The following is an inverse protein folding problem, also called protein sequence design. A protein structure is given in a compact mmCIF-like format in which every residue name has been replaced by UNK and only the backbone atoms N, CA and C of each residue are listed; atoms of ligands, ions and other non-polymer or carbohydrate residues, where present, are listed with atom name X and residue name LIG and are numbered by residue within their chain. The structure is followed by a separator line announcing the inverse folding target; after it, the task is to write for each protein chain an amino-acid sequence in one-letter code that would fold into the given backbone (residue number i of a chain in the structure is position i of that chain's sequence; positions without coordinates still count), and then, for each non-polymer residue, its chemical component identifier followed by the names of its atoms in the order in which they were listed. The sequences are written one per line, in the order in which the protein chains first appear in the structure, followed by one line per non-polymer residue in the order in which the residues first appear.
data_IF_138150400304
#
_entry.id   IF_138150400304
#
_cell.length_a   1.000
_cell.length_b   1.000
_cell.length_c   1.000
_cell.angle_alpha   90.00
_cell.angle_beta   90.00
_cell.angle_gamma   90.00
#
_symmetry.space_group_name_H-M   'P 1'
#
loop_
_entity.id
_entity.type
_entity.pdbx_description
1 polymer ?
#
# COMPACT_ATOMS: atom_id res chain seq x y z
N UNK A 1 -13.86 -16.97 -15.36
CA UNK A 1 -15.02 -16.35 -15.11
C UNK A 1 -14.74 -15.39 -14.12
N UNK A 2 -15.64 -14.14 -14.35
CA UNK A 2 -15.23 -13.26 -13.21
C UNK A 2 -15.89 -13.71 -12.05
N UNK A 3 -15.23 -13.17 -10.86
CA UNK A 3 -15.78 -13.64 -9.76
C UNK A 3 -16.27 -12.22 -9.41
N UNK A 4 -16.93 -12.25 -8.32
CA UNK A 4 -17.71 -10.48 -7.98
C UNK A 4 -17.92 -10.77 -6.13
N UNK A 5 -17.89 -9.86 -5.62
CA UNK A 5 -17.97 -10.13 -4.40
C UNK A 5 -18.45 -8.48 -3.81
N UNK A 6 -19.85 -8.54 -3.32
CA UNK A 6 -20.20 -7.42 -2.60
C UNK A 6 -20.00 -6.73 -0.95
N UNK A 7 -19.59 -6.11 -0.68
CA UNK A 7 -18.73 -5.81 0.81
C UNK A 7 -19.60 -5.20 1.71
N UNK A 8 -20.50 -4.67 0.74
CA UNK A 8 -21.86 -4.18 1.44
C UNK A 8 -21.70 -2.70 2.08
N UNK A 9 -20.48 -2.09 1.71
CA UNK A 9 -19.82 -0.66 1.73
C UNK A 9 -18.80 -0.18 0.84
N UNK A 10 -19.03 0.82 0.77
CA UNK A 10 -18.06 1.38 -0.34
C UNK A 10 -16.61 1.13 -0.27
N UNK A 11 -15.92 0.44 -1.23
CA UNK A 11 -14.48 0.33 -1.21
C UNK A 11 -13.53 1.17 -1.02
N UNK A 12 -12.80 1.19 -0.73
CA UNK A 12 -11.61 2.82 -0.91
C UNK A 12 -10.10 2.14 -0.88
N UNK A 13 -9.85 0.90 -1.00
CA UNK A 13 -8.29 0.56 -0.76
C UNK A 13 -8.38 -1.02 -1.17
N UNK A 14 -7.57 -1.47 -1.96
CA UNK A 14 -7.43 -2.91 -2.56
C UNK A 14 -6.31 -2.98 -2.87
N UNK A 15 -5.39 -4.15 -1.81
CA UNK A 15 -4.16 -4.99 -1.99
C UNK A 15 -4.45 -6.27 -1.59
N UNK A 16 -3.58 -6.80 -3.18
CA UNK A 16 -3.53 -8.43 -3.05
C UNK A 16 -2.12 -8.62 -2.05
N UNK A 17 -2.07 -9.76 -1.75
CA UNK A 17 -1.11 -10.70 -0.93
C UNK A 17 0.18 -10.51 -1.75
N UNK A 18 1.18 -10.04 -1.83
CA UNK A 18 2.46 -10.34 -2.81
C UNK A 18 3.48 -11.51 -2.38
N UNK A 19 3.35 -12.18 -1.21
CA UNK A 19 3.67 -13.37 -0.26
C UNK A 19 3.07 -14.39 -0.98
N UNK A 20 4.38 -15.47 -1.55
CA UNK A 20 4.43 -17.07 -2.08
C UNK A 20 3.54 -17.47 -1.51
N UNK A 21 3.36 -17.36 -0.15
CA UNK A 21 2.67 -18.54 0.98
C UNK A 21 1.41 -18.06 0.88
N UNK A 22 0.65 -16.92 0.47
CA UNK A 22 -0.43 -16.28 0.43
C UNK A 22 -1.41 -15.82 -0.96
N UNK A 23 -1.00 -16.01 -1.89
CA UNK A 23 -0.59 -15.66 -3.49
C UNK A 23 -2.51 -15.00 -3.87
N UNK A 24 -3.24 -15.63 -2.89
CA UNK A 24 -4.96 -15.72 -3.25
C UNK A 24 -5.78 -14.89 -2.07
N UNK A 25 -4.97 -13.88 -1.32
CA UNK A 25 -5.39 -13.41 0.09
C UNK A 25 -5.89 -11.79 -0.39
N UNK A 26 -6.22 -11.25 -0.40
CA UNK A 26 -6.98 -9.59 -0.90
C UNK A 26 -7.48 -9.62 0.33
N UNK A 27 -7.41 -7.52 0.62
CA UNK A 27 -7.39 -7.24 1.55
C UNK A 27 -7.79 -6.25 1.22
N UNK A 28 -9.73 -5.85 1.54
CA UNK A 28 -10.04 -4.26 1.06
C UNK A 28 -9.88 -3.57 2.51
N UNK A 29 -9.93 -2.43 2.20
CA UNK A 29 -10.23 -1.02 2.90
C UNK A 29 -11.73 -0.84 2.93
N UNK A 30 -12.73 -0.96 4.09
CA UNK A 30 -13.98 0.11 4.17
C UNK A 30 -13.97 1.72 4.15
N UNK A 31 -15.06 1.64 4.70
CA UNK A 31 -15.91 3.19 5.27
C UNK A 31 -15.24 3.19 6.60
N UNK A 32 -15.01 1.75 7.60
CA UNK A 32 -15.40 1.32 9.05
C UNK A 32 -14.03 -0.02 9.56
N UNK A 33 -14.11 -0.45 8.25
CA UNK A 33 -13.48 -2.00 8.89
C UNK A 33 -12.65 -2.14 7.22
N UNK A 34 -11.76 -3.37 8.17
CA UNK A 34 -10.98 -3.99 6.60
C UNK A 34 -11.26 -5.43 6.72
N UNK A 35 -11.20 -6.06 5.26
CA UNK A 35 -11.80 -7.28 5.30
C UNK A 35 -10.72 -8.16 4.27
N UNK A 36 -10.32 -9.08 4.94
CA UNK A 36 -9.63 -10.45 4.35
C UNK A 36 -10.33 -11.12 3.61
N UNK A 37 -10.32 -11.27 2.52
CA UNK A 37 -10.77 -12.17 1.02
C UNK A 37 -9.77 -13.22 0.69
N UNK A 38 -10.08 -14.22 0.75
CA UNK A 38 -10.06 -15.97 0.08
C UNK A 38 -9.90 -16.06 -1.54
N UNK A 39 -9.43 -15.96 -2.44
CA UNK A 39 -10.12 -15.36 -3.82
C UNK A 39 -9.87 -17.38 -4.13
N UNK A 40 -10.89 -18.36 -4.15
CA UNK A 40 -10.77 -19.81 -5.05
C UNK A 40 -11.08 -19.28 -6.52
N UNK A 41 -11.19 -20.54 -7.32
CA UNK A 41 -10.99 -20.29 -8.87
C UNK A 41 -12.55 -19.91 -9.35
N UNK A 42 -13.34 -20.60 -7.89
CA UNK A 42 -14.87 -20.34 -8.37
C UNK A 42 -15.46 -19.54 -7.01
N UNK A 43 -15.29 -18.66 -6.28
CA UNK A 43 -16.14 -18.16 -4.79
C UNK A 43 -14.56 -17.39 -4.27
N UNK A 44 -15.65 -16.79 -3.64
CA UNK A 44 -14.24 -15.22 -2.86
C UNK A 44 -15.07 -15.29 -1.20
N UNK A 45 -14.01 -16.21 -0.42
CA UNK A 45 -14.46 -16.27 1.35
C UNK A 45 -14.12 -15.16 1.90
N UNK A 46 -14.85 -14.67 2.98
CA UNK A 46 -14.16 -14.04 3.90
C UNK A 46 -13.92 -14.97 4.85
N UNK A 47 -12.24 -14.32 5.43
CA UNK A 47 -10.87 -15.01 6.18
C UNK A 47 -11.31 -14.16 7.96
N UNK A 48 -11.01 -12.90 7.34
CA UNK A 48 -11.21 -12.30 8.70
C UNK A 48 -11.51 -10.68 8.67
N UNK A 49 -12.26 -10.16 9.48
CA UNK A 49 -12.97 -8.07 9.54
C UNK A 49 -12.41 -7.79 10.17
N UNK A 50 -11.31 -6.89 10.63
CA UNK A 50 -11.16 -6.06 11.18
C UNK A 50 -12.13 -4.87 11.26
N UNK A 51 -12.20 -4.32 12.99
CA UNK A 51 -13.22 -3.31 12.76
C UNK A 51 -12.49 -1.95 13.22
N UNK A 52 -12.49 -1.04 13.04
CA UNK A 52 -11.45 0.32 12.74
C UNK A 52 -12.44 1.22 13.32
N UNK A 53 -13.37 1.34 12.80
CA UNK A 53 -14.44 2.61 13.13
C UNK A 53 -13.97 3.46 12.19
N UNK A 54 -13.08 3.72 10.97
CA UNK A 54 -12.74 5.17 10.76
C UNK A 54 -12.52 4.38 9.06
N UNK A 55 -12.78 5.24 8.08
CA UNK A 55 -12.38 4.95 6.74
C UNK A 55 -10.93 5.06 6.42
N UNK A 56 -10.63 3.44 5.90
CA UNK A 56 -9.52 2.76 5.69
C UNK A 56 -8.57 3.85 4.27
N UNK A 57 -7.64 4.38 4.20
CA UNK A 57 -7.14 4.78 3.23
C UNK A 57 -5.85 4.43 2.53
N UNK A 58 -4.69 3.71 3.37
CA UNK A 58 -3.97 2.77 2.85
C UNK A 58 -3.92 1.41 3.74
N UNK A 59 -3.36 0.08 2.91
CA UNK A 59 -2.94 -1.13 3.78
C UNK A 59 -1.73 -1.76 2.87
N UNK A 60 -1.32 -2.46 3.80
CA UNK A 60 0.44 -3.16 3.74
C UNK A 60 -0.26 -4.43 4.57
N UNK A 61 0.53 -5.68 3.53
CA UNK A 61 0.49 -6.91 3.66
C UNK A 61 1.93 -6.98 4.89
N UNK A 62 2.27 -7.78 5.53
CA UNK A 62 3.20 -8.02 6.58
C UNK A 62 3.69 -9.45 5.65
N UNK A 63 5.20 -9.24 5.07
CA UNK A 63 5.50 -10.35 4.56
C UNK A 63 5.96 -11.64 5.93
N UNK A 64 4.95 -11.80 6.55
CA UNK A 64 5.20 -12.75 7.62
C UNK A 64 3.88 -13.54 7.26
N UNK A 65 2.63 -12.74 6.60
CA UNK A 65 1.50 -13.04 5.74
C UNK A 65 1.16 -14.63 5.65
N UNK A 66 0.52 -15.54 5.54
CA UNK A 66 0.82 -17.12 4.86
C UNK A 66 -0.37 -17.79 5.59
N UNK A 67 -0.82 -18.31 4.20
CA UNK A 67 -2.37 -19.77 4.20
C UNK A 67 -1.87 -20.83 4.16
N UNK A 68 -0.82 -21.16 4.52
CA UNK A 68 -0.54 -22.20 4.67
C UNK A 68 -1.30 -23.50 5.54
N UNK A 69 -2.41 -23.01 5.83
CA UNK A 69 -3.38 -23.91 6.84
C UNK A 69 -4.49 -23.85 7.38
N UNK A 70 -5.26 -23.07 5.66
CA UNK A 70 -6.84 -23.34 5.66
C UNK A 70 -6.80 -25.02 5.09
N UNK A 71 -5.92 -25.49 4.35
CA UNK A 71 -6.33 -26.61 3.42
C UNK A 71 -5.47 -27.53 3.83
N UNK A 72 -4.43 -27.63 4.64
CA UNK A 72 -3.72 -28.65 5.00
C UNK A 72 -3.76 -29.08 6.77
N UNK A 73 -4.65 -29.56 7.36
CA UNK A 73 -3.92 -30.14 8.64
C UNK A 73 -3.33 -30.58 9.59
N UNK A 74 -2.55 -31.08 8.80
CA UNK A 74 -1.05 -31.97 9.08
C UNK A 74 0.21 -31.48 9.04
N UNK A 75 0.47 -30.16 9.25
CA UNK A 75 1.77 -29.23 9.35
C UNK A 75 2.29 -28.56 10.28
N UNK A 76 2.99 -29.19 11.17
CA UNK A 76 3.55 -28.74 13.32
C UNK A 76 2.97 -27.72 13.36
N UNK A 77 2.07 -27.19 14.55
CA UNK A 77 2.40 -26.65 15.71
C UNK A 77 2.40 -25.17 16.11
N UNK A 78 2.52 -24.08 15.08
CA UNK A 78 2.32 -22.92 15.11
C UNK A 78 1.91 -22.65 13.53
N UNK A 79 0.55 -22.36 13.36
CA UNK A 79 -0.79 -21.82 12.51
C UNK A 79 -0.11 -19.75 12.27
N UNK A 80 0.90 -19.65 11.30
CA UNK A 80 1.22 -18.50 11.22
C UNK A 80 -0.08 -17.28 11.07
N UNK A 81 -0.07 -15.97 11.51
CA UNK A 81 -1.65 -15.10 11.50
C UNK A 81 -1.24 -14.73 10.35
N UNK A 82 -2.63 -14.06 9.75
CA UNK A 82 -2.77 -13.00 8.89
C UNK A 82 -2.63 -12.00 9.25
N UNK A 83 -1.18 -11.18 8.89
CA UNK A 83 -1.21 -9.91 9.27
C UNK A 83 -0.85 -8.50 8.27
N UNK A 84 -1.15 -7.52 8.46
CA UNK A 84 -1.32 -6.32 8.02
C UNK A 84 -1.21 -5.26 8.72
N UNK A 85 -1.10 -4.21 7.73
CA UNK A 85 -0.95 -2.74 8.62
C UNK A 85 -2.50 -1.64 8.30
N UNK A 86 -2.89 -1.36 8.63
CA UNK A 86 -4.12 -0.38 8.00
C UNK A 86 -3.66 1.15 8.07
N UNK A 87 -3.91 2.13 7.12
CA UNK A 87 -3.95 3.59 7.59
C UNK A 87 -5.69 3.84 7.87
N UNK A 88 -6.09 4.72 8.62
CA UNK A 88 -7.28 5.41 8.70
C UNK A 88 -7.64 6.84 8.29
N UNK A 89 -8.87 7.55 7.93
CA UNK A 89 -8.78 8.43 8.03
C UNK A 89 -8.48 9.41 8.92
N UNK A 90 -8.66 9.14 9.83
CA UNK A 90 -8.63 10.06 11.45
C UNK A 90 -7.05 10.11 11.48
N UNK A 91 -5.93 9.63 10.58
CA UNK A 91 -4.52 9.61 11.15
C UNK A 91 -3.82 8.47 11.78
N UNK A 92 -5.05 7.55 11.99
CA UNK A 92 -4.41 6.17 12.62
C UNK A 92 -3.80 5.46 11.87
N UNK A 93 -2.92 4.40 12.57
CA UNK A 93 -2.05 3.43 11.77
C UNK A 93 -2.88 2.17 13.12
N UNK A 94 -3.15 1.27 12.27
CA UNK A 94 -3.41 -0.14 12.81
C UNK A 94 -2.50 -1.49 12.47
N UNK A 95 -2.43 -2.19 13.41
CA UNK A 95 -1.60 -3.58 13.28
C UNK A 95 -2.67 -4.33 13.46
N UNK A 96 -3.19 -5.29 12.37
CA UNK A 96 -4.31 -6.11 12.65
C UNK A 96 -3.77 -7.47 12.05
N UNK A 97 -4.11 -8.76 13.28
CA UNK A 97 -3.51 -9.60 13.21
C UNK A 97 -4.61 -10.83 13.11
N UNK A 98 -4.97 -11.71 12.63
CA UNK A 98 -5.64 -12.52 12.41
C UNK A 98 -5.24 -14.08 12.77
N UNK A 99 -5.35 -14.90 14.07
CA UNK A 99 -4.48 -16.08 13.91
C UNK A 99 -5.85 -17.26 13.84
N UNK A 100 -5.37 -18.26 13.42
CA UNK A 100 -6.73 -19.41 13.19
C UNK A 100 -8.07 -19.81 14.51
N UNK A 101 -7.25 -19.45 15.64
CA UNK A 101 -7.63 -20.01 17.26
C UNK A 101 -7.87 -18.54 17.98
N UNK A 102 -7.99 -17.62 17.39
CA UNK A 102 -8.03 -16.31 18.28
C UNK A 102 -8.69 -15.63 17.49
N UNK A 103 -9.25 -14.71 17.96
CA UNK A 103 -10.30 -13.41 17.53
C UNK A 103 -9.25 -12.63 17.10
N UNK A 104 -9.64 -11.72 16.14
CA UNK A 104 -9.28 -10.31 15.39
C UNK A 104 -8.94 -9.94 16.53
N UNK A 105 -7.39 -9.14 16.32
CA UNK A 105 -6.39 -8.41 17.55
C UNK A 105 -6.32 -7.04 16.25
N UNK A 106 -6.45 -5.86 16.71
CA UNK A 106 -6.56 -4.64 15.92
C UNK A 106 -5.39 -3.84 17.76
N UNK A 107 -4.68 -3.43 16.92
CA UNK A 107 -3.15 -3.05 18.50
C UNK A 107 -3.42 -1.52 17.31
N UNK A 108 -3.83 -0.61 17.81
CA UNK A 108 -3.98 1.01 17.26
C UNK A 108 -1.91 1.56 17.55
N UNK A 109 -2.00 2.36 16.55
CA UNK A 109 -0.26 2.74 16.80
C UNK A 109 -0.58 3.94 16.31
N UNK A 110 1.04 5.34 16.37
CA UNK A 110 1.29 6.40 15.49
C UNK A 110 -0.48 7.04 15.17
N UNK A 111 -1.24 7.63 16.19
CA UNK A 111 -1.77 8.18 16.07
C UNK A 111 -1.43 9.77 17.20
N UNK A 112 -2.51 10.63 17.43
CA UNK A 112 -1.83 11.96 18.08
C UNK A 112 -0.68 12.64 17.85
N UNK A 113 -0.12 12.92 18.85
CA UNK A 113 0.77 13.92 18.58
C UNK A 113 2.72 13.00 17.80
N UNK A 114 2.51 12.10 17.84
CA UNK A 114 3.66 10.66 17.44
C UNK A 114 3.58 10.33 15.83
N UNK A 115 2.08 10.40 15.33
CA UNK A 115 1.78 10.44 14.31
C UNK A 115 1.76 11.39 12.64
N UNK A 116 0.96 11.27 11.97
CA UNK A 116 1.07 11.29 10.22
C UNK A 116 -0.40 12.93 10.98
N UNK A 117 -0.27 13.91 10.43
CA UNK A 117 -1.03 15.37 10.87
C UNK A 117 -1.79 15.56 9.65
N UNK A 118 -1.72 14.55 8.46
CA UNK A 118 -2.47 14.22 7.32
C UNK A 118 -2.66 13.23 7.06
N UNK A 119 -3.52 13.28 5.80
CA UNK A 119 -4.31 11.73 5.46
C UNK A 119 -2.99 10.72 4.60
N UNK A 120 -2.93 9.79 5.18
CA UNK A 120 -1.73 8.72 4.97
C UNK A 120 -2.29 8.31 3.32
N UNK A 121 -1.72 8.28 2.57
CA UNK A 121 -2.04 8.25 1.29
C UNK A 121 -1.40 6.85 0.58
N UNK A 122 -0.35 6.35 1.40
CA UNK A 122 0.00 4.44 0.81
C UNK A 122 0.88 4.45 1.58
N UNK A 123 0.96 3.17 2.32
CA UNK A 123 1.82 2.65 2.86
C UNK A 123 2.27 0.92 2.37
N UNK A 124 3.38 0.51 3.04
CA UNK A 124 4.35 -0.70 2.54
C UNK A 124 5.13 -1.27 3.76
N UNK A 125 5.52 -2.53 3.83
CA UNK A 125 6.40 -2.81 4.54
C UNK A 125 8.02 -2.93 3.82
N UNK A 126 8.69 -2.19 4.79
CA UNK A 126 10.18 -2.37 3.94
C UNK A 126 9.93 -3.76 3.51
N UNK A 127 10.92 -3.76 1.97
CA UNK A 127 11.08 -5.09 1.64
C UNK A 127 12.41 -5.60 1.91
N UNK A 128 13.30 -6.53 1.00
CA UNK A 128 14.43 -7.56 1.62
C UNK A 128 13.93 -8.44 2.07
N UNK A 129 14.69 -10.01 2.04
CA UNK A 129 14.69 -11.01 2.53
C UNK A 129 14.58 -11.13 3.63
N UNK A 130 14.76 -10.56 4.57
CA UNK A 130 15.34 -10.91 6.09
C UNK A 130 14.08 -10.65 7.26
N UNK A 131 13.84 -11.20 7.87
CA UNK A 131 12.92 -10.88 8.66
C UNK A 131 12.77 -9.66 9.63
N UNK A 132 13.47 -8.86 9.09
CA UNK A 132 13.37 -7.31 9.30
C UNK A 132 12.45 -5.94 8.54
N UNK A 133 11.87 -7.36 7.34
CA UNK A 133 11.19 -7.00 6.46
C UNK A 133 9.56 -6.39 7.18
N UNK A 134 9.32 -7.14 7.91
CA UNK A 134 8.33 -7.42 8.97
C UNK A 134 8.09 -6.43 10.11
N UNK A 135 9.23 -6.05 10.33
CA UNK A 135 9.58 -5.22 11.74
C UNK A 135 9.08 -3.72 11.22
N UNK A 136 9.48 -3.00 9.64
CA UNK A 136 9.76 -1.55 9.71
C UNK A 136 8.51 -1.29 8.46
N UNK A 137 7.56 -0.16 9.02
CA UNK A 137 6.34 -0.05 7.94
C UNK A 137 6.78 1.48 7.24
N UNK A 138 7.00 1.76 6.28
CA UNK A 138 6.54 3.22 5.67
C UNK A 138 5.23 3.30 5.49
N UNK A 139 4.94 5.16 5.52
CA UNK A 139 3.78 5.40 5.46
C UNK A 139 4.11 7.03 5.00
N UNK A 140 3.13 7.00 3.80
CA UNK A 140 3.17 8.73 3.44
C UNK A 140 2.17 9.79 3.57
N UNK A 141 2.43 10.97 3.53
CA UNK A 141 1.20 11.90 3.90
C UNK A 141 1.13 13.12 3.06
N UNK A 142 -0.06 13.57 3.06
CA UNK A 142 -0.51 15.08 2.36
C UNK A 142 0.37 16.05 3.69
N UNK A 143 0.85 15.80 4.92
CA UNK A 143 1.80 16.65 5.89
C UNK A 143 2.93 16.70 5.26
N UNK A 144 3.15 15.85 4.47
CA UNK A 144 4.61 16.09 3.30
C UNK A 144 5.77 14.64 4.25
N UNK A 145 5.26 14.53 5.14
CA UNK A 145 6.66 13.41 5.77
C UNK A 145 6.35 12.05 5.13
N UNK A 146 7.57 11.49 5.09
CA UNK A 146 7.83 9.87 5.16
C UNK A 146 7.64 9.35 6.46
N UNK A 147 7.26 8.64 7.16
CA UNK A 147 7.66 7.92 8.41
C UNK A 147 7.96 6.17 8.03
N UNK A 148 8.76 6.02 8.90
CA UNK A 148 9.33 4.50 9.00
C UNK A 148 8.94 4.22 10.33
N UNK A 149 7.86 2.98 10.13
CA UNK A 149 7.76 3.07 11.89
C UNK A 149 8.68 1.58 12.70
N UNK A 150 9.23 1.44 13.01
CA UNK A 150 9.47 0.08 13.83
C UNK A 150 8.86 -0.56 14.84
N UNK A 151 7.85 -1.36 14.73
CA UNK A 151 6.52 -2.29 15.07
C UNK A 151 7.16 -2.84 16.58
N UNK A 152 8.10 -3.23 16.61
CA UNK A 152 8.62 -3.91 17.69
C UNK A 152 10.08 -3.08 18.39
N UNK A 153 9.92 -1.90 18.51
CA UNK A 153 11.01 -1.28 19.64
C UNK A 153 11.86 -1.48 20.78
N UNK A 154 13.00 -1.35 21.07
CA UNK A 154 13.55 -2.29 22.62
C UNK A 154 13.47 -1.41 23.08
N UNK A 155 13.11 -0.20 23.48
CA UNK A 155 12.74 0.45 23.83
C UNK A 155 11.17 0.96 24.30
N UNK A 156 10.78 0.48 25.79
CA UNK A 156 9.81 0.89 26.42
C UNK A 156 8.95 2.00 26.24
N UNK A 157 8.54 2.88 25.45
CA UNK A 157 8.00 4.21 25.68
C UNK A 157 6.56 3.96 25.94
N UNK A 158 6.37 4.91 27.43
CA UNK A 158 4.99 4.44 28.14
C UNK A 158 4.00 5.18 26.95
N UNK A 159 2.62 4.65 26.85
CA UNK A 159 1.44 4.60 25.91
C UNK A 159 0.87 5.31 27.61
N UNK A 160 0.84 6.86 27.12
CA UNK A 160 -0.02 7.68 27.63
C UNK A 160 -1.77 6.88 27.95
N UNK A 161 -2.35 6.72 28.70
CA UNK A 161 -3.74 6.24 29.13
C UNK A 161 -4.51 7.53 28.19
N UNK A 162 -5.08 7.50 27.08
CA UNK A 162 -5.79 8.21 26.65
C UNK A 162 -7.46 7.69 27.45
N UNK A 163 -7.28 8.88 28.43
CA UNK A 163 -9.13 9.07 29.16
C UNK A 163 -8.89 8.65 29.94
N UNK A 164 -8.50 9.44 31.23
CA UNK A 164 -9.03 9.63 32.67
C UNK A 164 -9.97 10.52 32.86
N UNK A 165 -11.51 10.38 32.75
CA UNK A 165 -12.19 11.47 33.16
C UNK A 165 -11.83 12.10 34.47
N UNK A 166 -11.93 13.15 34.96
CA UNK A 166 -11.72 13.32 36.54
C UNK A 166 -12.69 13.33 37.85
N UNK A 167 -12.74 11.61 37.75
CA UNK A 167 -13.35 11.38 39.05
C UNK A 167 -12.61 12.24 40.17
N UNK A 168 -13.78 12.85 40.83
CA UNK A 168 -13.14 13.13 42.02
C UNK A 168 -12.48 12.19 43.46
N UNK A 169 -11.67 12.29 44.12
CA UNK A 169 -11.17 11.31 45.40
C UNK A 169 -12.26 11.61 46.15
N UNK A 170 -12.82 10.41 46.15
CA UNK A 170 -13.24 10.17 47.97
C UNK A 170 -12.41 8.50 48.17
N UNK A 171 -11.36 8.26 49.51
CA UNK A 171 -11.21 7.31 48.93
C UNK A 171 -11.83 5.88 49.43
N UNK A 172 -11.34 4.29 49.47
CA UNK A 172 -11.20 3.89 49.85
C UNK A 172 -10.50 2.72 48.99
N UNK A 173 -9.48 1.78 49.78
CA UNK A 173 -8.97 0.60 49.02
C UNK A 173 -9.99 -0.16 48.75
N UNK A 174 -9.70 -0.59 47.34
CA UNK A 174 -9.88 -2.45 46.78
C UNK A 174 -9.16 -2.34 45.76
N UNK A 175 -8.07 -3.57 45.93
CA UNK A 175 -7.54 -3.98 44.86
C UNK A 175 -8.37 -4.26 44.04
N UNK A 176 -8.49 -3.80 42.74
CA UNK A 176 -8.38 -4.87 41.52
C UNK A 176 -7.74 -4.48 40.55
N UNK A 177 -7.14 -5.78 40.78
CA UNK A 177 -6.12 -6.25 39.61
C UNK A 177 -6.87 -6.56 38.39
N UNK A 178 -6.67 -5.89 37.55
CA UNK A 178 -6.83 -6.01 36.99
C UNK A 178 -5.94 -7.15 35.86
N UNK A 179 -6.48 -7.70 35.29
CA UNK A 179 -5.36 -9.37 34.60
C UNK A 179 -4.94 -8.19 33.75
N UNK A 180 -3.47 -8.71 33.48
CA UNK A 180 -2.62 -8.15 32.47
C UNK A 180 -2.74 -7.58 31.16
N UNK A 181 -2.65 -6.35 30.67
CA UNK A 181 -2.37 -6.45 29.29
C UNK A 181 -1.31 -6.90 28.99
N UNK A 182 -0.67 -7.76 28.37
CA UNK A 182 0.68 -7.81 27.58
C UNK A 182 1.40 -6.14 27.41
N UNK A 183 1.36 -4.65 27.70
CA UNK A 183 1.67 -4.14 27.17
C UNK A 183 2.98 -4.02 26.25
N UNK A 184 2.33 -4.44 24.70
CA UNK A 184 3.22 -4.13 23.19
C UNK A 184 3.67 -3.02 23.62
N UNK A 185 4.85 -2.97 23.38
CA UNK A 185 5.94 -1.32 23.21
C UNK A 185 5.02 -0.56 21.92
N UNK A 186 5.19 0.75 22.23
CA UNK A 186 4.50 1.29 21.09
C UNK A 186 5.46 0.97 19.83
N UNK A 187 5.03 1.29 18.92
CA UNK A 187 6.11 1.70 17.63
C UNK A 187 6.30 2.91 17.57
N UNK A 188 7.67 3.00 16.80
CA UNK A 188 8.13 4.42 16.81
C UNK A 188 8.36 4.60 15.80
N UNK A 189 8.81 6.23 15.01
CA UNK A 189 8.71 6.44 13.98
C UNK A 189 10.29 7.00 13.66
N UNK A 190 10.58 6.60 12.72
CA UNK A 190 11.94 7.35 11.96
C UNK A 190 11.36 8.99 10.83
N UNK A 191 11.27 9.86 10.82
CA UNK A 191 10.46 10.71 9.95
C UNK A 191 11.40 11.68 9.31
N UNK A 192 11.21 11.92 7.92
CA UNK A 192 11.62 12.30 6.77
C UNK A 192 10.81 13.43 6.27
N UNK A 193 11.40 14.56 5.98
CA UNK A 193 10.48 15.52 5.33
C UNK A 193 10.41 15.72 3.92
N UNK A 194 9.61 16.03 2.93
CA UNK A 194 9.48 16.71 2.17
C UNK A 194 9.33 18.20 1.39
N UNK A 195 9.42 18.63 0.44
CA UNK A 195 8.67 19.65 0.25
C UNK A 195 7.22 19.75 -0.20
N UNK A 196 6.68 18.38 -0.68
CA UNK A 196 5.64 18.72 -1.34
C UNK A 196 5.11 17.11 -0.59
N UNK A 197 3.38 16.67 -0.56
CA UNK A 197 2.41 16.10 -0.22
C UNK A 197 3.05 15.04 -0.76
N UNK A 198 2.73 13.82 -0.14
CA UNK A 198 3.37 12.22 -0.60
C UNK A 198 2.52 11.83 -0.87
N UNK A 199 1.97 10.43 -1.97
CA UNK A 199 1.31 10.28 -2.44
C UNK A 199 1.30 8.50 -2.82
N UNK A 200 2.45 8.29 -2.99
CA UNK A 200 3.03 6.78 -3.06
C UNK A 200 4.67 6.42 -1.83
N UNK A 201 4.05 5.07 -2.08
CA UNK A 201 5.41 4.75 -1.37
C UNK A 201 5.18 3.25 -1.47
N UNK A 202 6.68 2.89 -2.27
CA UNK A 202 7.02 1.59 -2.65
C UNK A 202 8.55 0.87 -2.04
N UNK A 203 8.44 -0.49 -1.29
CA UNK A 203 9.78 -0.70 -1.00
C UNK A 203 10.33 -1.72 -2.01
N UNK A 204 11.58 -1.20 -1.96
CA UNK A 204 12.83 -2.34 -2.66
C UNK A 204 12.64 -3.91 -2.46
N UNK A 205 12.29 -4.62 -3.89
CA UNK A 205 12.15 -6.34 -3.27
C UNK A 205 13.48 -6.94 -2.45
N UNK A 206 14.46 -6.32 -2.67
CA UNK A 206 15.86 -7.11 -1.98
C UNK A 206 16.54 -6.04 -0.91
N UNK A 207 16.08 -5.18 -0.47
CA UNK A 207 16.66 -4.12 0.27
C UNK A 207 15.61 -3.79 1.56
N UNK A 208 15.76 -3.78 2.56
CA UNK A 208 14.96 -3.11 3.53
C UNK A 208 15.31 -1.65 3.82
N UNK A 209 16.20 -1.39 3.18
CA UNK A 209 16.68 0.22 3.08
C UNK A 209 16.46 1.07 2.25
N UNK A 210 15.54 0.90 1.15
CA UNK A 210 15.84 1.32 -0.23
C UNK A 210 14.26 1.59 -0.33
N UNK A 211 13.50 2.69 -0.91
CA UNK A 211 12.09 3.04 -0.84
C UNK A 211 12.05 4.17 -2.12
N UNK A 212 10.90 3.83 -2.68
CA UNK A 212 10.42 4.62 -3.52
C UNK A 212 9.60 5.46 -3.22
N UNK A 213 9.87 6.91 -3.52
CA UNK A 213 8.56 7.41 -3.10
C UNK A 213 8.19 8.44 -4.05
N UNK A 214 6.61 8.97 -4.46
CA UNK A 214 6.37 10.03 -5.18
C UNK A 214 5.54 10.88 -4.55
N UNK A 215 5.59 11.79 -5.07
CA UNK A 215 4.68 13.29 -4.48
C UNK A 215 4.11 13.42 -5.57
N UNK A 216 2.87 14.57 -4.73
CA UNK A 216 1.65 14.91 -5.89
C UNK A 216 2.15 15.78 -6.82
N UNK A 217 3.19 16.06 -7.40
CA UNK A 217 4.03 16.85 -8.54
C UNK A 217 4.95 16.01 -9.75
N UNK A 218 4.45 14.43 -8.94
CA UNK A 218 5.06 13.48 -10.33
C UNK A 218 6.24 13.37 -10.27
N UNK A 219 7.24 14.18 -9.18
CA UNK A 219 8.63 13.52 -8.49
C UNK A 219 8.54 12.52 -7.95
N UNK A 220 9.93 11.59 -8.12
CA UNK A 220 9.66 10.59 -7.33
C UNK A 220 11.31 10.37 -6.49
N UNK A 221 11.66 9.84 -5.64
CA UNK A 221 12.64 10.12 -4.73
C UNK A 221 12.85 8.37 -4.69
N UNK A 222 14.29 7.99 -4.57
CA UNK A 222 14.67 6.85 -4.38
C UNK A 222 15.75 7.25 -2.69
N UNK A 223 15.10 6.68 -1.42
CA UNK A 223 15.18 7.15 -0.01
C UNK A 223 16.52 5.64 -0.08
N UNK A 224 17.11 6.05 0.94
CA UNK A 224 17.74 4.94 2.04
C UNK A 224 17.70 5.72 3.70
N UNK A 225 16.42 5.29 3.59
CA UNK A 225 16.11 5.81 5.34
C UNK A 225 16.69 5.53 6.52
N UNK A 226 17.75 4.57 5.90
CA UNK A 226 19.15 3.67 6.99
C UNK A 226 20.46 4.77 7.10
N UNK A 227 20.41 5.33 5.95
CA UNK A 227 21.75 6.48 6.08
C UNK A 227 22.22 7.24 6.97
N UNK A 228 23.28 7.30 7.37
CA UNK A 228 23.45 7.87 9.08
C UNK A 228 23.34 9.41 8.21
N UNK A 229 22.67 10.43 9.11
CA UNK A 229 22.73 12.04 8.78
C UNK A 229 24.32 12.39 8.96
N UNK A 230 25.27 11.42 10.04
CA UNK A 230 26.04 11.99 10.36
C UNK A 230 27.34 11.95 9.11
N UNK A 231 27.08 11.37 8.29
CA UNK A 231 28.26 11.68 6.92
C UNK A 231 27.65 12.02 5.99
N UNK A 232 26.46 12.71 6.27
CA UNK A 232 26.40 13.99 5.34
C UNK A 232 26.97 15.44 5.28
N UNK A 233 27.35 15.78 4.14
CA UNK A 233 28.63 17.18 4.28
C UNK A 233 27.84 18.02 4.94
N UNK A 234 28.24 18.86 5.75
CA UNK A 234 27.73 19.72 6.54
C UNK A 234 26.88 20.86 5.86
N UNK A 235 26.90 21.10 4.72
CA UNK A 235 26.10 21.52 3.77
C UNK A 235 25.02 21.41 3.14
N UNK A 236 24.71 20.22 3.52
CA UNK A 236 23.92 18.62 2.78
C UNK A 236 23.09 18.66 3.69
N UNK A 237 21.93 20.19 3.32
CA UNK A 237 20.11 19.56 3.70
C UNK A 237 19.57 18.87 2.80
N UNK A 238 20.74 17.85 2.44
CA UNK A 238 20.13 16.76 1.25
C UNK A 238 20.03 15.98 2.29
N UNK A 239 18.33 15.20 2.54
CA UNK A 239 17.96 14.17 3.16
C UNK A 239 18.92 12.49 2.56
N UNK A 240 17.76 11.74 3.06
CA UNK A 240 18.55 10.52 2.82
C UNK A 240 18.47 10.01 1.22
N UNK A 241 18.47 10.51 0.37
CA UNK A 241 17.97 11.04 -1.01
C UNK A 241 19.29 10.25 -2.05
N UNK A 242 18.95 8.97 -2.66
CA UNK A 242 19.88 8.20 -3.08
C UNK A 242 19.83 8.98 -4.45
N UNK A 243 18.55 9.50 -4.66
CA UNK A 243 17.91 9.63 -6.78
C UNK A 243 16.66 10.19 -6.93
N UNK A 244 17.35 10.87 -7.64
CA UNK A 244 15.41 11.81 -7.97
C UNK A 244 15.46 11.27 -9.46
N UNK A 245 14.07 11.29 -9.66
CA UNK A 245 13.55 11.06 -11.27
C UNK A 245 12.30 11.79 -11.14
N UNK A 246 12.30 12.71 -12.73
CA UNK A 246 11.23 13.95 -12.57
C UNK A 246 11.04 13.64 -14.31
N UNK A 247 10.02 12.93 -14.87
CA UNK A 247 9.56 13.28 -15.69
C UNK A 247 9.12 14.98 -16.40
N UNK A 248 10.18 15.54 -17.40
CA UNK A 248 9.94 16.83 -17.57
C UNK A 248 8.69 17.59 -17.82
N UNK A 249 7.74 17.03 -18.12
CA UNK A 249 6.23 17.32 -18.15
C UNK A 249 5.68 17.22 -16.83
N UNK A 250 6.06 16.50 -15.74
CA UNK A 250 5.20 16.40 -14.69
C UNK A 250 5.81 17.58 -13.35
N UNK A 251 6.78 17.85 -14.19
CA UNK A 251 7.38 19.21 -13.77
C UNK A 251 6.84 20.41 -14.04
N UNK A 252 6.47 20.31 -15.35
CA UNK A 252 5.93 21.75 -16.27
C UNK A 252 4.54 22.33 -16.09
N UNK A 253 3.71 21.15 -15.53
CA UNK A 253 2.38 21.28 -15.28
C UNK A 253 1.80 22.35 -14.28
N UNK A 254 1.38 23.07 -15.21
CA UNK A 254 0.55 23.96 -13.94
C UNK A 254 -0.49 23.42 -12.72
N UNK A 255 -1.09 24.13 -11.98
CA UNK A 255 -1.48 23.70 -10.72
C UNK A 255 -2.41 23.23 -10.58
N UNK A 256 -2.58 21.82 -9.67
CA UNK A 256 -3.35 21.22 -9.54
C UNK A 256 -2.63 19.71 -9.45
N UNK A 257 -3.18 19.47 -8.04
CA UNK A 257 -3.00 17.91 -7.07
C UNK A 257 -3.09 17.18 -7.55
N UNK A 258 -2.73 15.93 -8.84
CA UNK A 258 -3.00 14.89 -8.68
C UNK A 258 -2.07 14.02 -8.29
N UNK A 259 -2.36 12.75 -7.71
CA UNK A 259 -1.62 12.16 -6.43
C UNK A 259 -0.85 11.02 -7.75
N UNK A 260 0.16 11.33 -7.73
CA UNK A 260 1.04 10.07 -8.19
C UNK A 260 1.15 8.91 -7.87
N UNK A 261 1.14 7.86 -8.70
CA UNK A 261 1.47 6.09 -8.09
C UNK A 261 2.77 5.86 -9.06
N UNK A 262 3.70 5.43 -8.13
CA UNK A 262 4.74 4.79 -8.52
C UNK A 262 5.04 3.09 -8.11
N UNK A 263 5.82 2.12 -8.93
CA UNK A 263 5.71 1.22 -8.20
C UNK A 263 7.43 0.43 -8.57
N UNK A 264 7.93 -0.24 -8.21
CA UNK A 264 8.68 -1.30 -8.96
C UNK A 264 8.64 -2.07 -9.67
N UNK A 265 8.87 -3.02 -11.11
CA UNK A 265 8.97 -3.85 -11.52
C UNK A 265 9.34 -5.28 -10.64
N UNK A 266 8.21 -6.08 -9.83
CA UNK A 266 8.84 -7.00 -9.00
C UNK A 266 10.18 -8.13 -9.31
N UNK A 267 10.12 -8.37 -11.14
CA UNK A 267 11.10 -9.20 -11.32
C UNK A 267 12.33 -8.48 -11.79
N UNK A 268 12.38 -7.15 -11.99
CA UNK A 268 13.18 -6.56 -12.06
C UNK A 268 13.35 -5.11 -11.37
N UNK A 269 14.34 -5.29 -10.07
CA UNK A 269 14.07 -3.92 -9.52
C UNK A 269 14.87 -2.82 -10.18
N UNK A 270 15.22 -2.85 -11.24
CA UNK A 270 16.09 -1.33 -11.71
C UNK A 270 14.68 -0.81 -12.86
N UNK A 271 13.77 -1.68 -13.11
CA UNK A 271 12.75 -1.19 -13.58
C UNK A 271 11.52 -0.15 -12.70
N UNK A 272 11.27 1.28 -12.79
CA UNK A 272 10.19 1.86 -12.38
C UNK A 272 9.17 2.09 -13.36
N UNK A 273 7.75 1.80 -12.97
CA UNK A 273 6.96 2.40 -13.67
C UNK A 273 6.26 3.72 -12.75
N UNK A 274 5.65 4.61 -12.97
CA UNK A 274 4.81 5.86 -12.67
C UNK A 274 4.07 6.47 -13.54
N UNK A 275 2.87 6.70 -13.03
CA UNK A 275 1.87 7.40 -13.53
C UNK A 275 1.27 9.05 -13.05
N UNK A 276 1.28 9.67 -13.40
CA UNK A 276 1.17 11.21 -13.18
C UNK A 276 0.16 11.92 -14.06
N UNK A 277 -1.25 12.52 -13.86
CA UNK A 277 -2.19 13.14 -14.38
C UNK A 277 -2.04 12.10 -15.45
N UNK A 278 -2.61 12.54 -17.04
CA UNK A 278 -2.49 11.61 -18.01
C UNK A 278 -1.73 10.51 -18.59
N UNK A 279 -0.54 10.87 -18.19
CA UNK A 279 0.97 10.09 -18.86
C UNK A 279 1.39 8.94 -17.80
N UNK A 280 1.83 7.80 -17.88
CA UNK A 280 2.65 6.95 -17.50
C UNK A 280 4.14 6.98 -17.80
N UNK A 281 5.02 6.94 -17.27
CA UNK A 281 6.52 6.59 -17.41
C UNK A 281 7.27 5.24 -16.95
N UNK A 282 7.79 5.12 -17.71
CA UNK A 282 9.42 3.89 -17.07
C UNK A 282 10.51 4.42 -17.36
N UNK A 283 11.29 4.20 -16.01
CA UNK A 283 12.69 4.26 -15.88
C UNK A 283 13.55 2.95 -15.82
N UNK A 284 14.74 2.85 -16.24
CA UNK A 284 15.33 1.90 -16.11
C UNK A 284 16.84 2.38 -15.49
N UNK A 285 16.82 1.96 -13.84
CA UNK A 285 17.88 2.60 -12.93
C UNK A 285 19.65 2.38 -14.17
N UNK A 286 19.50 0.92 -15.00
CA UNK A 286 20.50 0.45 -15.43
C UNK A 286 21.11 1.31 -16.21
N UNK A 287 20.21 1.99 -17.03
CA UNK A 287 20.56 3.36 -18.15
C UNK A 287 19.75 4.58 -17.68
N UNK A 288 20.61 5.23 -16.67
CA UNK A 288 20.05 6.76 -16.08
C UNK A 288 20.56 7.73 -17.59
N UNK A 289 19.27 8.24 -18.19
CA UNK A 289 19.55 9.47 -19.05
C UNK A 289 19.52 10.58 -18.18
N UNK A 290 20.17 11.08 -16.96
CA UNK A 290 19.98 11.55 -16.35
C UNK A 290 18.65 12.31 -15.93
N UNK A 291 18.24 11.30 -15.20
CA UNK A 291 17.12 11.10 -14.12
C UNK A 291 15.80 11.05 -15.38
N UNK A 292 15.80 11.57 -16.55
CA UNK A 292 14.84 11.08 -18.05
C UNK A 292 14.36 9.37 -17.86
N UNK A 293 13.28 9.45 -17.92
CA UNK A 293 12.07 7.99 -18.01
C UNK A 293 12.91 7.66 -19.53
N UNK A 294 13.60 6.33 -19.48
CA UNK A 294 13.48 5.63 -20.92
C UNK A 294 11.94 5.27 -21.62
N UNK A 295 10.92 5.73 -21.06
CA UNK A 295 9.99 5.56 -21.95
C UNK A 295 8.74 5.86 -21.40
N UNK A 296 7.78 7.09 -22.04
CA UNK A 296 6.67 7.44 -21.47
C UNK A 296 5.50 7.52 -22.58
N UNK A 297 4.01 7.26 -21.91
CA UNK A 297 2.94 6.78 -22.91
C UNK A 297 2.00 7.79 -22.42
N UNK A 298 1.03 7.81 -22.80
CA UNK A 298 -0.37 8.28 -22.40
C UNK A 298 -1.78 6.91 -21.87
N UNK A 299 -2.42 7.23 -21.36
CA UNK A 299 -3.43 6.21 -20.85
C UNK A 299 -4.63 7.05 -20.63
N UNK A 300 -5.05 7.55 -19.60
CA UNK A 300 -6.24 8.17 -19.12
C UNK A 300 -6.50 10.10 -19.37
N UNK A 301 -6.84 10.57 -20.67
CA UNK A 301 -6.75 11.81 -21.15
C UNK A 301 -7.19 12.81 -19.66
N UNK A 302 -8.29 12.36 -19.04
CA UNK A 302 -9.13 12.68 -18.23
C UNK A 302 -7.85 12.57 -16.79
N UNK A 303 -6.82 11.91 -16.63
CA UNK A 303 -6.13 12.04 -15.86
C UNK A 303 -5.87 10.33 -15.14
N UNK A 304 -5.04 9.41 -14.76
CA UNK A 304 -5.17 8.18 -14.02
C UNK A 304 -4.99 8.83 -12.53
N UNK A 305 -4.88 7.13 -12.04
CA UNK A 305 -5.18 7.79 -10.40
C UNK A 305 -4.04 6.21 -10.16
N UNK A 306 -4.18 5.24 -10.13
CA UNK A 306 -3.29 4.42 -9.81
C UNK A 306 -2.66 3.13 -11.18
N UNK A 307 -1.55 2.82 -10.73
CA UNK A 307 0.11 2.32 -11.09
C UNK A 307 0.28 0.96 -10.39
N UNK A 308 -0.07 -0.39 -11.13
CA UNK A 308 0.54 -1.47 -10.65
C UNK A 308 1.27 -2.39 -12.22
N UNK A 309 2.13 -2.72 -11.38
CA UNK A 309 2.58 -3.96 -12.53
C UNK A 309 2.11 -5.27 -12.13
N UNK A 310 2.31 -5.90 -13.00
CA UNK A 310 1.70 -7.47 -13.29
C UNK A 310 2.96 -8.18 -12.60
N UNK A 311 2.78 -9.08 -11.56
CA UNK A 311 3.81 -9.87 -10.52
C UNK A 311 4.05 -11.01 -11.20
N UNK A 312 3.12 -11.72 -12.09
CA UNK A 312 2.91 -12.96 -12.77
C UNK A 312 3.79 -12.19 -14.14
N UNK A 313 3.64 -11.64 -14.97
CA UNK A 313 3.63 -11.30 -16.07
C UNK A 313 4.28 -10.12 -16.40
N UNK A 314 5.94 -9.61 -15.81
CA UNK A 314 6.57 -8.79 -15.89
C UNK A 314 6.17 -6.87 -17.04
N UNK A 315 6.23 -7.72 -18.16
CA UNK A 315 5.87 -7.01 -19.28
C UNK A 315 4.43 -6.18 -19.61
N UNK A 316 3.83 -6.89 -18.33
CA UNK A 316 2.52 -6.24 -18.14
C UNK A 316 2.25 -5.01 -17.25
N UNK A 317 1.40 -3.81 -17.47
CA UNK A 317 1.38 -2.87 -16.26
C UNK A 317 -0.07 -2.66 -16.32
N UNK A 318 -1.28 -2.19 -15.25
CA UNK A 318 -2.11 -1.82 -15.53
C UNK A 318 -1.99 -0.17 -14.89
N UNK A 319 -3.42 0.40 -15.57
CA UNK A 319 -3.56 1.69 -14.81
C UNK A 319 -4.98 2.11 -14.83
N UNK A 320 -5.35 3.06 -14.09
CA UNK A 320 -7.13 3.10 -13.62
C UNK A 320 -7.34 4.95 -13.49
N UNK A 321 -8.29 5.01 -13.39
CA UNK A 321 -9.12 6.23 -13.64
C UNK A 321 -9.72 6.76 -12.43
N UNK A 322 -9.47 7.43 -10.93
CA UNK A 322 -11.04 7.66 -10.55
C UNK A 322 -12.25 8.50 -11.43
N UNK A 323 -11.99 9.41 -12.67
CA UNK A 323 -12.82 9.92 -13.39
C UNK A 323 -13.43 9.07 -14.11
N UNK A 324 -14.79 8.85 -13.79
CA UNK A 324 -16.18 8.00 -14.55
C UNK A 324 -16.23 8.53 -15.96
N UNK A 325 -15.26 8.78 -17.05
CA UNK A 325 -15.10 9.54 -17.84
C UNK A 325 -16.08 8.88 -19.17
N UNK A 326 -15.60 8.85 -20.21
CA UNK A 326 -16.27 7.87 -21.36
C UNK A 326 -16.97 6.69 -20.69
N UNK A 327 -16.38 6.09 -19.80
CA UNK A 327 -16.66 4.17 -20.27
C UNK A 327 -16.91 4.14 -18.84
N UNK A 328 -17.14 4.73 -17.95
CA UNK A 328 -17.26 4.24 -16.30
C UNK A 328 -16.14 3.99 -16.07
N UNK A 329 -16.14 2.36 -14.92
CA UNK A 329 -15.23 1.55 -14.32
C UNK A 329 -14.16 1.11 -15.14
N UNK A 330 -13.11 1.52 -15.87
CA UNK A 330 -12.21 1.21 -16.50
C UNK A 330 -10.61 0.93 -16.18
N UNK A 331 -10.26 0.01 -16.57
CA UNK A 331 -8.47 -0.19 -16.38
C UNK A 331 -8.14 -0.43 -17.68
N UNK A 332 -7.12 0.48 -18.02
CA UNK A 332 -5.92 -0.11 -19.47
C UNK A 332 -4.95 -0.62 -18.77
N UNK A 333 -4.69 -1.83 -19.41
CA UNK A 333 -3.45 -2.69 -19.33
C UNK A 333 -2.81 -2.37 -20.83
N UNK A 334 -1.52 -2.16 -20.45
CA UNK A 334 -0.18 -1.76 -21.19
C UNK A 334 0.65 -3.05 -21.17
N UNK A 335 1.55 -3.49 -22.15
CA UNK A 335 2.53 -4.20 -22.39
C UNK A 335 3.96 -3.12 -22.62
N UNK A 336 4.90 -3.45 -21.79
CA UNK A 336 6.34 -2.32 -21.51
C UNK A 336 7.21 -2.50 -22.93
N UNK A 337 6.92 -3.79 -23.50
CA UNK A 337 7.81 -4.13 -24.70
C UNK A 337 7.27 -3.16 -25.84
N UNK A 338 5.63 -2.76 -25.60
CA UNK A 338 4.96 -2.32 -27.05
C UNK A 338 4.40 -0.63 -26.41
N UNK A 339 5.00 -0.55 -25.49
CA UNK A 339 4.22 0.97 -25.25
C UNK A 339 4.98 1.70 -25.97
N UNK A 340 6.38 1.56 -26.66
CA UNK A 340 6.50 2.19 -27.52
C UNK A 340 6.62 2.57 -28.58
N UNK A 341 5.42 1.66 -29.29
CA UNK A 341 4.82 1.85 -30.80
C UNK A 341 3.65 2.41 -30.54
N UNK A 342 3.29 3.26 -29.70
CA UNK A 342 2.03 3.39 -29.87
C UNK A 342 0.81 2.59 -29.76
N UNK A 343 0.85 1.57 -29.77
CA UNK A 343 -0.18 0.80 -29.21
C UNK A 343 -1.41 0.99 -28.75
N UNK A 344 -2.56 1.03 -28.52
CA UNK A 344 -3.63 1.48 -27.82
C UNK A 344 -3.43 0.01 -26.86
N UNK A 345 -3.86 0.84 -25.50
CA UNK A 345 -3.98 -0.22 -23.78
C UNK A 345 -5.42 -0.69 -24.57
N UNK A 346 -5.30 -2.26 -24.05
CA UNK A 346 -5.98 -3.27 -23.81
C UNK A 346 -6.89 -2.69 -22.84
N UNK A 347 -8.14 -2.05 -22.93
CA UNK A 347 -9.35 -1.54 -21.99
C UNK A 347 -10.18 -2.59 -21.76
N UNK A 348 -10.80 -2.74 -20.09
CA UNK A 348 -11.74 -3.75 -19.96
C UNK A 348 -12.37 -2.87 -19.22
N UNK A 349 -13.77 -2.89 -18.95
CA UNK A 349 -14.60 -1.64 -18.64
C UNK A 349 -15.49 -2.92 -17.74
N UNK A 350 -15.67 -2.60 -16.73
CA UNK A 350 -16.00 -3.09 -15.11
C UNK A 350 -17.58 -2.55 -15.25
N UNK A 351 -17.57 -1.79 -15.21
CA UNK A 351 -19.14 -1.37 -15.00
C UNK A 351 -19.53 -0.15 -15.61
N UNK A 352 -20.68 0.46 -16.18
CA UNK A 352 -21.01 1.76 -16.45
C UNK A 352 -20.84 2.54 -15.65
N UNK A 353 -21.27 4.32 -16.17
CA UNK A 353 -21.59 5.31 -14.98
C UNK A 353 -22.73 5.11 -14.89
N UNK A 354 -22.72 5.80 -13.20
CA UNK A 354 -21.83 6.30 -12.39
C UNK A 354 -20.12 6.34 -12.02
N UNK A 355 -20.25 4.59 -12.03
CA UNK A 355 -19.43 4.11 -11.77
C UNK A 355 -18.13 3.90 -12.14
N UNK A 356 -16.69 4.58 -11.32
CA UNK A 356 -15.48 4.68 -11.51
C UNK A 356 -14.88 3.09 -10.46
N UNK A 357 -13.23 2.75 -10.92
CA UNK A 357 -12.01 2.23 -10.30
C UNK A 357 -12.02 2.75 -9.39
N UNK A 358 -12.25 2.59 -8.03
CA UNK A 358 -11.33 2.92 -6.86
C UNK A 358 -9.89 2.85 -6.64
N UNK A 359 -9.87 1.75 -6.35
CA UNK A 359 -8.49 1.06 -6.28
C UNK A 359 -8.53 -0.66 -7.39
N UNK A 360 -7.09 -0.58 -7.29
CA UNK A 360 -7.25 -2.08 -7.98
C UNK A 360 -5.76 -2.69 -7.45
N UNK A 361 -5.57 -4.10 -7.76
CA UNK A 361 -4.20 -4.56 -7.54
C UNK A 361 -4.24 -5.86 -8.89
N UNK A 362 -2.83 -6.27 -8.97
CA UNK A 362 -3.39 -7.77 -9.58
C UNK A 362 -2.67 -8.67 -8.67
N UNK A 363 -3.94 -9.65 -8.59
CA UNK A 363 -3.63 -11.07 -8.04
C UNK A 363 -2.68 -12.03 -8.40
N UNK A 364 -1.35 -12.37 -7.47
CA UNK A 364 -0.27 -13.09 -7.79
C UNK A 364 -0.86 -14.66 -7.91
N UNK A 365 -1.83 -15.12 -8.37
CA UNK A 365 -1.94 -16.34 -8.70
C UNK A 365 -1.63 -16.70 -10.12
N UNK A 366 -0.63 -18.04 -10.06
CA UNK A 366 0.00 -18.51 -11.14
C UNK A 366 -1.49 -18.90 -12.24
N UNK A 367 -0.56 -18.85 -13.64
CA UNK A 367 -1.54 -19.26 -14.89
C UNK A 367 -2.18 -17.16 -15.35
N UNK A 368 -3.35 -17.41 -15.80
CA UNK A 368 -3.99 -16.17 -16.46
C UNK A 368 -3.68 -15.23 -15.39
N UNK A 369 -2.73 -13.99 -15.36
CA UNK A 369 -3.06 -13.21 -14.74
C UNK A 369 -4.37 -12.40 -14.47
N UNK A 370 -4.83 -11.94 -13.24
CA UNK A 370 -5.95 -11.82 -12.91
C UNK A 370 -5.98 -10.11 -12.48
N UNK A 371 -7.00 -9.08 -12.00
CA UNK A 371 -6.89 -8.03 -11.37
C UNK A 371 -8.00 -7.78 -10.70
N UNK A 372 -8.09 -7.99 -9.33
CA UNK A 372 -8.82 -7.50 -7.99
C UNK A 372 -9.06 -6.26 -8.35
N UNK A 373 -10.43 -5.43 -8.81
CA UNK A 373 -10.74 -4.13 -8.94
C UNK A 373 -11.91 -3.50 -7.51
N UNK A 374 -11.76 -2.36 -7.19
CA UNK A 374 -13.08 -1.87 -6.26
C UNK A 374 -13.50 -0.95 -7.14
N UNK A 375 -15.46 -1.50 -7.50
CA UNK A 375 -16.10 -0.71 -8.40
C UNK A 375 -17.06 -0.43 -7.16
N UNK A 376 -17.33 0.73 -6.43
CA UNK A 376 -18.12 1.28 -5.85
C UNK A 376 -18.47 -0.15 -4.96
N UNK A 377 -19.39 -0.98 -4.24
CA UNK A 377 -19.21 -1.66 -3.02
C UNK A 377 -18.92 -3.09 -3.62
N UNK A 378 -18.93 -3.37 -4.61
CA UNK A 378 -18.25 -4.49 -5.41
C UNK A 378 -16.71 -4.67 -5.33
N UNK A 379 -15.89 -5.69 -4.98
CA UNK A 379 -14.49 -6.15 -5.54
C UNK A 379 -14.63 -7.09 -6.83
N UNK A 380 -14.31 -7.25 -8.08
CA UNK A 380 -14.39 -7.26 -9.40
C UNK A 380 -13.12 -8.09 -9.69
N UNK A 381 -13.20 -9.40 -9.96
CA UNK A 381 -11.89 -10.33 -9.89
C UNK A 381 -11.91 -11.14 -11.23
N UNK A 382 -11.16 -10.39 -12.41
CA UNK A 382 -11.34 -10.49 -13.55
C UNK A 382 -9.97 -10.99 -14.44
N UNK A 383 -9.57 -11.89 -15.77
CA UNK A 383 -8.71 -12.67 -16.35
C UNK A 383 -8.15 -11.26 -17.23
N UNK A 384 -7.25 -10.80 -17.24
CA UNK A 384 -6.95 -9.91 -18.35
C UNK A 384 -6.21 -10.94 -19.88
N UNK A 385 -6.20 -12.26 -20.20
CA UNK A 385 -6.29 -13.00 -21.23
C UNK A 385 -7.20 -14.01 -21.36
N UNK A 386 -6.42 -14.85 -22.11
CA UNK A 386 -7.33 -15.77 -22.68
C UNK A 386 -6.75 -17.40 -22.59
N UNK A 387 -7.18 -18.15 -22.16
CA UNK A 387 -6.16 -19.96 -22.31
C UNK A 387 -5.64 -20.04 -23.27
#
# INVERSE_FOLDING_TARGET
MDLRHDHGALIHVVRACDNADAPNLIAIGGENSVSVLLIADTSVDLVASFHIGSRITALAWSPRTCIFLVLRPMAYRVKPPITLTAASADFGLHLLTKSPDVDEDVFPFGGGLSGHHGPVNDMTFCGGPTDESARYVATVSDDKMLMVWDLHPTVDIPSAPLSVSPSNDDGSGGASSSPGSNSRPQPTAYVISFPHALSAVCAHASTTKDLLVADVRGSLALIDWRSDPSHAPADAWHHPRVLELAAPRAVAGAAGAFPASAAWQHANSDIIGSVHRSRFSLWDLSKLQGGKPALSGASFPEGAHRFRWCPTYPEYFAISTRNAGARGATIHVHSAMHAHAHVEPTAFTLAPRPLCVRDFDFVPLKGIPRIAAAVGHELVVFPIGVE
#
